data_IF_654911718611
#
_entry.id   IF_654911718611
#
_cell.length_a   1.000
_cell.length_b   1.000
_cell.length_c   1.000
_cell.angle_alpha   90.00
_cell.angle_beta   90.00
_cell.angle_gamma   90.00
#
_symmetry.space_group_name_H-M   'P 1'
#
loop_
_entity.id
_entity.type
_entity.pdbx_description
1 polymer ?
#
# COMPACT_ATOMS: atom_id res chain seq x y z
N UNK A 1 26.94 3.42 -14.81
CA UNK A 1 25.52 3.72 -14.32
C UNK A 1 24.98 2.50 -14.35
N UNK A 2 24.50 1.68 -15.48
CA UNK A 2 23.48 0.45 -15.29
C UNK A 2 24.25 -0.38 -14.47
N UNK A 3 25.29 -0.43 -13.87
CA UNK A 3 26.40 -1.59 -13.17
C UNK A 3 26.22 -1.55 -11.40
N UNK A 4 25.45 -0.28 -11.26
CA UNK A 4 25.00 0.41 -10.11
C UNK A 4 24.00 -0.33 -9.57
N UNK A 5 22.99 -0.37 -10.31
CA UNK A 5 21.68 -1.44 -10.42
C UNK A 5 21.63 -2.91 -9.84
N UNK A 6 23.07 -3.41 -10.23
CA UNK A 6 23.40 -4.84 -9.97
C UNK A 6 24.18 -4.71 -8.46
N UNK A 7 24.45 -3.70 -8.02
CA UNK A 7 25.83 -4.20 -6.77
C UNK A 7 24.78 -4.13 -5.39
N UNK A 8 25.15 -4.40 -4.38
CA UNK A 8 24.38 -4.78 -2.99
C UNK A 8 24.60 -3.05 -2.64
N UNK A 9 24.18 -2.66 -1.87
CA UNK A 9 23.61 -1.39 -1.10
C UNK A 9 24.75 -1.64 0.33
N UNK A 10 24.70 -2.89 0.53
CA UNK A 10 25.61 -2.90 1.77
C UNK A 10 26.73 -3.89 1.27
N UNK A 11 27.98 -3.94 2.18
CA UNK A 11 28.56 -5.22 2.13
C UNK A 11 28.05 -6.49 2.83
N UNK A 12 28.06 -7.87 2.26
CA UNK A 12 27.60 -9.05 2.07
C UNK A 12 27.25 -9.28 3.85
N UNK A 13 28.34 -8.67 4.53
CA UNK A 13 27.98 -9.17 5.82
C UNK A 13 26.69 -8.73 6.53
N UNK A 14 26.14 -7.64 6.05
CA UNK A 14 25.14 -7.00 6.98
C UNK A 14 23.83 -7.88 5.99
N UNK A 15 23.67 -8.57 4.87
CA UNK A 15 22.84 -9.31 4.53
C UNK A 15 22.38 -10.37 5.66
N UNK A 16 23.37 -11.03 5.80
CA UNK A 16 23.73 -12.00 6.90
C UNK A 16 23.73 -11.76 8.36
N UNK A 17 23.32 -10.34 8.67
CA UNK A 17 23.73 -10.24 10.15
C UNK A 17 23.17 -8.72 10.11
N UNK A 18 21.90 -8.52 10.03
CA UNK A 18 21.19 -7.15 9.79
C UNK A 18 21.60 -6.09 10.83
N UNK A 19 22.33 -4.87 10.82
CA UNK A 19 22.35 -3.99 11.24
C UNK A 19 20.92 -3.65 12.66
N UNK A 20 21.21 -3.90 13.75
CA UNK A 20 19.81 -3.25 14.55
C UNK A 20 19.63 -1.91 14.52
N UNK A 21 18.02 -1.66 14.04
CA UNK A 21 17.10 -0.66 13.96
C UNK A 21 17.67 0.38 15.01
N UNK A 22 18.27 0.21 16.42
CA UNK A 22 18.96 0.96 17.32
C UNK A 22 20.03 1.51 16.91
N UNK A 23 20.95 0.91 16.01
CA UNK A 23 22.15 1.38 15.74
C UNK A 23 22.08 1.80 14.34
N UNK A 24 21.19 1.33 13.78
CA UNK A 24 21.20 2.20 12.12
C UNK A 24 21.41 4.32 12.71
N UNK A 25 20.52 4.45 12.84
CA UNK A 25 20.63 5.65 13.31
C UNK A 25 21.86 6.62 14.32
N UNK A 26 22.43 5.57 14.81
CA UNK A 26 23.69 6.25 15.21
C UNK A 26 24.84 6.38 14.42
N UNK A 27 24.77 5.13 13.53
CA UNK A 27 25.66 4.95 12.58
C UNK A 27 25.25 6.11 11.22
N UNK A 28 24.04 6.48 11.23
CA UNK A 28 23.70 7.36 10.10
C UNK A 28 24.17 8.94 10.70
N UNK A 29 23.98 9.40 12.14
CA UNK A 29 24.43 10.44 12.33
C UNK A 29 26.48 10.22 12.45
N UNK A 30 26.69 9.49 12.38
CA UNK A 30 28.19 9.29 12.41
C UNK A 30 28.44 9.89 10.49
N UNK A 31 28.18 9.14 10.07
CA UNK A 31 28.41 9.00 8.47
C UNK A 31 27.98 10.47 8.17
N UNK A 32 26.52 11.35 8.77
CA UNK A 32 26.75 12.80 8.07
C UNK A 32 27.69 13.89 9.08
N UNK A 33 28.42 13.41 10.15
CA UNK A 33 29.18 14.11 10.44
C UNK A 33 30.38 14.57 9.36
N UNK A 34 30.58 12.93 8.90
CA UNK A 34 32.01 12.51 8.12
C UNK A 34 31.59 13.42 6.86
N UNK A 35 30.43 13.65 6.60
CA UNK A 35 29.77 13.96 4.98
C UNK A 35 30.03 15.47 5.55
N UNK A 36 29.50 16.09 6.42
CA UNK A 36 29.34 17.34 6.57
C UNK A 36 31.21 18.10 6.90
N UNK A 37 31.97 17.53 7.44
CA UNK A 37 33.51 17.58 7.63
C UNK A 37 34.22 17.58 6.45
N UNK A 38 33.81 16.82 5.20
CA UNK A 38 34.14 16.55 3.97
C UNK A 38 33.44 17.82 2.96
N UNK A 39 32.38 17.69 3.06
CA UNK A 39 31.71 19.23 2.00
C UNK A 39 31.86 20.50 2.71
N UNK A 40 32.73 20.51 3.83
CA UNK A 40 33.16 21.79 4.87
C UNK A 40 34.52 22.43 4.21
N UNK A 41 35.39 21.37 3.53
CA UNK A 41 36.42 21.24 2.85
C UNK A 41 36.41 21.31 1.63
N UNK A 42 35.42 21.43 0.46
CA UNK A 42 34.80 21.48 -0.45
C UNK A 42 34.91 22.64 -0.74
N UNK A 43 34.91 23.26 -2.14
CA UNK A 43 35.33 24.61 -2.64
C UNK A 43 33.41 24.56 -4.15
N UNK A 44 32.22 25.08 -3.24
CA UNK A 44 32.24 26.11 -2.55
C UNK A 44 32.16 25.36 -1.20
N UNK A 45 32.79 25.80 0.44
CA UNK A 45 32.95 25.50 1.62
C UNK A 45 31.20 25.58 2.02
N UNK A 46 30.34 23.95 2.26
CA UNK A 46 29.08 24.09 3.05
C UNK A 46 29.47 23.78 4.55
N UNK A 47 28.37 25.08 4.94
CA UNK A 47 28.94 24.72 5.97
C UNK A 47 28.18 23.46 6.80
N UNK A 48 28.47 22.87 7.96
CA UNK A 48 27.55 21.51 8.78
C UNK A 48 26.07 21.85 8.99
N UNK A 49 25.82 23.16 9.31
CA UNK A 49 24.20 23.48 9.36
C UNK A 49 23.09 23.16 8.32
N UNK A 50 23.74 23.08 6.66
CA UNK A 50 23.56 24.09 5.71
C UNK A 50 23.59 21.86 5.35
N UNK A 51 24.48 21.13 5.20
CA UNK A 51 24.80 19.73 4.95
C UNK A 51 23.73 18.47 6.02
N UNK A 52 23.24 19.38 6.95
CA UNK A 52 22.43 18.86 8.36
C UNK A 52 21.36 18.34 8.18
N UNK A 53 20.77 19.93 7.10
CA UNK A 53 19.61 20.02 6.83
C UNK A 53 19.12 19.73 5.34
N UNK A 54 20.41 19.64 4.92
CA UNK A 54 20.36 18.76 3.44
C UNK A 54 19.87 17.32 3.71
N UNK A 55 20.85 16.38 4.38
CA UNK A 55 20.34 15.07 5.18
C UNK A 55 19.62 14.71 5.90
N UNK A 56 18.98 15.80 6.36
CA UNK A 56 17.41 15.43 7.00
C UNK A 56 17.97 14.54 7.92
N UNK A 57 18.77 14.89 8.78
CA UNK A 57 19.00 14.90 10.38
C UNK A 57 17.65 14.12 11.51
N UNK A 58 16.67 15.21 10.83
CA UNK A 58 15.24 14.66 11.65
C UNK A 58 14.22 14.14 11.46
N UNK A 59 14.67 12.55 10.50
CA UNK A 59 13.81 11.92 10.68
C UNK A 59 13.00 11.18 11.43
N UNK A 60 13.55 11.11 12.46
CA UNK A 60 12.92 10.73 13.70
C UNK A 60 11.70 11.90 14.36
N UNK A 61 12.09 13.30 14.38
CA UNK A 61 11.14 13.88 14.27
C UNK A 61 9.97 13.96 13.99
N UNK A 62 8.55 14.03 14.60
CA UNK A 62 7.40 13.89 14.16
C UNK A 62 6.64 15.09 13.23
N UNK A 63 7.00 14.92 11.94
CA UNK A 63 5.84 16.28 11.21
C UNK A 63 4.25 15.66 10.63
N UNK A 64 3.48 16.42 10.90
CA UNK A 64 2.03 16.70 11.02
C UNK A 64 2.32 15.90 9.25
N UNK A 65 3.07 17.29 8.70
CA UNK A 65 3.07 17.40 6.61
C UNK A 65 3.34 15.69 6.25
N UNK A 66 4.23 15.57 6.88
CA UNK A 66 5.50 14.43 6.68
C UNK A 66 4.32 13.11 6.63
N UNK A 67 3.47 12.92 7.87
CA UNK A 67 2.40 11.95 7.66
C UNK A 67 1.42 11.90 6.55
N UNK A 68 1.17 13.24 6.72
CA UNK A 68 -0.01 13.51 5.30
C UNK A 68 0.35 13.06 4.05
N UNK A 69 1.91 13.51 3.73
CA UNK A 69 2.07 13.03 2.33
C UNK A 69 2.41 11.34 2.70
N UNK A 70 3.08 10.89 3.03
CA UNK A 70 3.15 9.47 3.79
C UNK A 70 1.45 8.36 3.06
N UNK A 71 0.64 9.24 4.13
CA UNK A 71 -0.35 8.45 3.70
C UNK A 71 -1.36 9.24 2.76
N UNK A 72 -0.98 10.30 2.33
CA UNK A 72 -1.73 9.99 0.67
C UNK A 72 -1.01 9.06 -0.53
N UNK A 73 0.62 9.09 -0.05
CA UNK A 73 0.98 8.13 -0.98
C UNK A 73 0.84 6.87 -0.82
N UNK A 74 0.36 6.08 -0.06
CA UNK A 74 -0.54 5.01 0.86
C UNK A 74 -1.69 5.07 -0.01
N UNK A 75 -2.49 6.26 0.05
CA UNK A 75 -3.42 6.17 -0.71
C UNK A 75 -4.01 6.08 -2.19
N UNK A 76 -2.93 6.98 -3.04
CA UNK A 76 -2.87 6.46 -4.40
C UNK A 76 -2.26 5.29 -4.50
N UNK A 77 -1.73 4.64 -3.61
CA UNK A 77 -1.32 3.10 -3.97
C UNK A 77 -2.81 1.98 -4.10
N UNK A 78 -3.88 2.69 -3.40
CA UNK A 78 -4.78 1.72 -3.04
C UNK A 78 -6.08 2.01 -4.02
N UNK A 79 -5.90 3.53 -4.31
CA UNK A 79 -7.04 4.57 -5.38
C UNK A 79 -6.47 3.42 -6.90
N UNK A 80 -5.32 3.29 -7.13
CA UNK A 80 -4.76 2.31 -8.07
C UNK A 80 -5.27 0.71 -8.17
N UNK A 81 -5.35 -0.23 -7.21
CA UNK A 81 -6.07 -0.83 -6.86
C UNK A 81 -7.66 -1.23 -7.10
N UNK A 82 -7.92 -0.14 -6.85
CA UNK A 82 -9.70 0.24 -6.69
C UNK A 82 -10.10 0.63 -8.23
N UNK A 83 -9.08 1.40 -8.86
CA UNK A 83 -9.26 1.79 -9.87
C UNK A 83 -9.37 0.41 -11.31
N UNK A 84 -8.11 -1.22 -10.57
CA UNK A 84 -8.32 -2.07 -11.44
C UNK A 84 -10.03 -3.14 -11.01
N UNK A 85 -9.90 -2.87 -9.46
CA UNK A 85 -11.62 -3.93 -8.99
C UNK A 85 -12.40 -2.85 -9.67
N UNK A 86 -12.63 -1.20 -10.00
CA UNK A 86 -13.74 -1.16 -10.67
C UNK A 86 -13.75 -1.62 -11.96
N UNK A 87 -12.71 -1.21 -12.86
CA UNK A 87 -12.72 -1.40 -13.94
C UNK A 87 -12.91 -3.31 -14.50
N UNK A 88 -12.60 -4.32 -13.47
CA UNK A 88 -13.04 -5.09 -13.68
C UNK A 88 -14.25 -5.63 -13.39
N UNK A 89 -15.24 -4.92 -12.30
CA UNK A 89 -16.79 -4.57 -11.97
C UNK A 89 -17.04 -4.41 -13.28
N UNK A 90 -16.75 -3.05 -14.23
CA UNK A 90 -17.03 -2.31 -15.54
C UNK A 90 -17.35 -3.98 -16.40
N UNK A 91 -16.21 -4.76 -16.79
CA UNK A 91 -16.19 -5.71 -17.84
C UNK A 91 -17.17 -6.90 -16.90
N UNK A 92 -17.30 -7.12 -15.70
CA UNK A 92 -18.42 -8.01 -15.39
C UNK A 92 -19.43 -7.64 -15.58
N UNK A 93 -19.82 -6.17 -15.67
CA UNK A 93 -21.29 -5.58 -16.07
C UNK A 93 -21.80 -4.98 -17.35
N UNK A 94 -20.61 -5.63 -18.52
CA UNK A 94 -20.97 -5.90 -19.75
C UNK A 94 -21.04 -4.37 -19.99
N UNK A 95 -20.53 -3.61 -19.63
CA UNK A 95 -20.66 -1.67 -19.98
C UNK A 95 -20.33 -1.85 -21.33
N UNK A 96 -19.39 -2.62 -21.72
CA UNK A 96 -18.40 -2.02 -23.02
C UNK A 96 -18.69 -3.85 -23.84
N UNK A 97 -19.39 -4.14 -24.42
CA UNK A 97 -19.71 -5.66 -25.02
C UNK A 97 -18.63 -6.27 -25.49
N UNK A 98 -17.81 -5.18 -26.70
CA UNK A 98 -16.73 -5.73 -27.10
C UNK A 98 -15.68 -6.08 -26.32
N UNK A 99 -15.05 -5.04 -25.27
CA UNK A 99 -14.05 -5.09 -24.76
C UNK A 99 -14.04 -6.64 -23.60
N UNK A 100 -15.68 -6.60 -23.10
CA UNK A 100 -15.86 -7.84 -22.33
C UNK A 100 -15.51 -9.17 -22.96
N UNK A 101 -16.35 -9.16 -24.88
CA UNK A 101 -15.75 -10.65 -25.26
C UNK A 101 -14.32 -10.52 -25.36
N UNK A 102 -13.54 -9.38 -25.82
CA UNK A 102 -11.76 -9.49 -25.61
C UNK A 102 -11.88 -10.15 -24.64
N UNK A 103 -11.64 -9.71 -23.26
CA UNK A 103 -11.19 -10.61 -22.38
C UNK A 103 -11.82 -11.96 -22.31
N UNK A 104 -12.99 -11.98 -22.28
CA UNK A 104 -13.50 -13.08 -22.28
C UNK A 104 -12.95 -14.68 -23.13
N UNK A 105 -11.95 -14.08 -24.56
CA UNK A 105 -11.43 -14.95 -24.93
C UNK A 105 -9.86 -14.99 -24.91
N UNK A 106 -9.55 -13.83 -24.34
CA UNK A 106 -8.59 -13.91 -23.54
C UNK A 106 -7.70 -14.77 -22.32
N UNK A 107 -8.65 -14.46 -21.86
CA UNK A 107 -9.01 -15.66 -20.55
C UNK A 107 -9.18 -16.75 -21.26
N UNK A 108 -9.93 -17.19 -21.86
CA UNK A 108 -10.31 -18.85 -22.41
C UNK A 108 -8.58 -19.27 -22.92
N UNK A 109 -8.46 -18.36 -23.44
CA UNK A 109 -6.62 -18.85 -24.06
C UNK A 109 -6.00 -19.18 -23.07
N UNK A 110 -5.95 -18.11 -22.47
CA UNK A 110 -4.60 -18.49 -20.99
C UNK A 110 -5.00 -19.72 -20.05
N UNK A 111 -6.53 -19.94 -20.33
CA UNK A 111 -7.08 -21.41 -18.87
C UNK A 111 -6.36 -22.00 -20.00
N UNK A 112 -6.61 -22.37 -21.28
CA UNK A 112 -6.06 -23.74 -22.03
C UNK A 112 -4.53 -23.96 -22.19
N UNK A 113 -4.08 -22.52 -22.00
CA UNK A 113 -2.71 -23.02 -22.15
C UNK A 113 -1.77 -21.77 -21.09
N UNK A 114 -1.97 -22.54 -19.92
CA UNK A 114 -1.16 -22.01 -18.45
C UNK A 114 -0.02 -21.76 -18.57
N UNK A 115 1.01 -22.42 -19.78
CA UNK A 115 2.40 -21.92 -19.67
C UNK A 115 2.43 -20.22 -20.79
N UNK A 116 1.07 -19.79 -21.35
CA UNK A 116 0.99 -18.84 -21.76
C UNK A 116 0.91 -17.53 -21.11
N UNK A 117 0.89 -17.83 -19.46
CA UNK A 117 0.52 -16.65 -18.58
C UNK A 117 1.35 -16.11 -18.31
N UNK A 118 3.18 -16.51 -17.89
CA UNK A 118 4.08 -15.84 -17.82
C UNK A 118 4.34 -14.90 -18.61
N UNK A 119 4.46 -15.44 -20.20
CA UNK A 119 5.03 -14.31 -21.12
C UNK A 119 3.41 -13.53 -21.44
N UNK A 120 2.58 -13.83 -21.58
CA UNK A 120 1.53 -12.48 -21.66
C UNK A 120 2.07 -11.64 -20.54
N UNK A 121 2.15 -12.02 -19.20
CA UNK A 121 2.19 -10.76 -17.99
C UNK A 121 3.37 -9.96 -18.51
N UNK A 122 4.66 -10.73 -18.80
CA UNK A 122 5.82 -10.04 -18.92
C UNK A 122 5.73 -8.88 -20.36
N UNK A 123 4.95 -9.40 -21.25
CA UNK A 123 4.64 -8.79 -22.35
C UNK A 123 3.72 -7.10 -21.75
N UNK A 124 2.85 -8.04 -21.26
CA UNK A 124 1.82 -6.58 -20.52
C UNK A 124 2.81 -5.35 -19.62
N UNK A 125 3.52 -6.30 -18.64
CA UNK A 125 4.85 -4.86 -18.45
C UNK A 125 5.42 -4.53 -19.20
N UNK A 126 6.21 -4.70 -20.22
CA UNK A 126 7.08 -4.48 -21.09
C UNK A 126 5.94 -2.99 -22.02
N UNK A 127 4.74 -3.39 -22.32
CA UNK A 127 3.70 -2.78 -23.04
C UNK A 127 3.72 -1.35 -22.33
N UNK A 128 3.37 -1.75 -21.46
CA UNK A 128 2.99 -0.72 -19.96
C UNK A 128 4.39 0.36 -19.71
N UNK A 129 5.87 -0.28 -19.92
CA UNK A 129 6.66 -0.31 -19.39
C UNK A 129 7.05 1.12 -20.63
N UNK A 130 6.99 0.58 -21.68
CA UNK A 130 7.41 1.15 -23.30
C UNK A 130 6.11 2.73 -22.83
N UNK A 131 4.95 2.29 -22.77
CA UNK A 131 3.78 3.32 -22.72
C UNK A 131 4.34 4.60 -21.67
N UNK A 132 4.79 3.94 -20.61
CA UNK A 132 4.90 4.89 -19.56
C UNK A 132 6.24 6.03 -19.90
N UNK A 133 7.19 4.98 -20.91
CA UNK A 133 8.11 5.79 -21.24
C UNK A 133 7.93 6.94 -22.02
N UNK A 134 7.00 7.24 -22.75
CA UNK A 134 6.28 8.09 -23.28
C UNK A 134 6.03 9.43 -22.43
N UNK A 135 5.55 8.90 -21.22
CA UNK A 135 5.46 10.06 -20.18
C UNK A 135 6.38 10.53 -19.06
N UNK A 136 7.82 9.77 -19.66
CA UNK A 136 8.75 10.02 -18.12
C UNK A 136 8.63 11.33 -18.45
N UNK A 137 8.51 11.34 -16.95
CA UNK A 137 9.46 13.00 -16.36
C UNK A 137 11.05 12.83 -17.14
N UNK A 138 10.99 14.66 -17.62
CA UNK A 138 12.09 14.75 -18.38
C UNK A 138 13.13 15.80 -17.67
N UNK A 139 12.58 16.31 -16.32
CA UNK A 139 13.12 17.50 -15.78
C UNK A 139 14.03 16.50 -14.36
N UNK A 140 14.98 16.49 -13.89
CA UNK A 140 15.83 16.12 -13.02
C UNK A 140 15.17 15.91 -11.69
N UNK A 141 15.06 15.27 -10.97
CA UNK A 141 14.18 14.65 -9.66
C UNK A 141 14.27 16.09 -8.74
N UNK A 142 13.31 17.03 -9.01
CA UNK A 142 13.46 18.14 -8.00
C UNK A 142 12.30 17.39 -7.20
N UNK A 143 12.37 18.36 -5.73
CA UNK A 143 11.50 18.04 -4.53
C UNK A 143 10.17 18.51 -4.94
N UNK A 144 9.45 17.28 -5.21
CA UNK A 144 7.67 17.25 -5.78
C UNK A 144 6.98 17.86 -4.23
N UNK A 145 6.85 19.27 -4.75
CA UNK A 145 6.33 20.08 -3.65
C UNK A 145 4.44 19.63 -3.59
N UNK A 146 4.46 19.02 -4.11
CA UNK A 146 3.00 18.29 -4.58
C UNK A 146 3.13 17.37 -3.94
N UNK A 147 3.96 16.48 -4.12
CA UNK A 147 3.88 14.92 -3.36
C UNK A 147 4.34 14.89 -1.65
N UNK A 148 5.02 16.17 -1.10
CA UNK A 148 5.69 16.57 -0.16
C UNK A 148 4.69 17.12 0.42
N UNK A 149 3.11 17.23 0.23
CA UNK A 149 2.27 18.39 0.66
C UNK A 149 2.58 19.01 1.09
N UNK A 150 4.06 19.99 0.65
CA UNK A 150 4.74 21.62 0.71
C UNK A 150 3.39 22.72 0.35
N UNK A 151 2.69 22.53 -0.78
CA UNK A 151 1.88 23.37 -1.27
C UNK A 151 0.65 24.25 -1.04
N UNK A 152 -0.26 23.05 0.11
CA UNK A 152 -1.00 22.79 0.80
C UNK A 152 -0.80 22.72 2.27
N UNK A 153 0.84 23.17 2.75
CA UNK A 153 1.40 23.13 4.12
C UNK A 153 0.58 24.12 4.96
N UNK A 154 -0.15 24.47 6.22
CA UNK A 154 -0.02 25.37 6.83
C UNK A 154 1.25 26.33 7.13
N UNK A 155 1.26 27.85 7.86
CA UNK A 155 2.34 27.92 8.27
C UNK A 155 2.81 27.54 9.46
N UNK A 156 1.80 26.97 10.40
CA UNK A 156 2.16 26.61 11.60
C UNK A 156 2.66 25.24 11.18
N UNK A 157 2.16 24.31 10.02
CA UNK A 157 3.19 23.01 10.20
C UNK A 157 4.34 23.41 9.37
N UNK A 158 5.00 24.35 8.78
CA UNK A 158 5.93 24.58 8.52
C UNK A 158 7.04 25.26 10.12
N UNK A 159 6.28 25.88 10.65
CA UNK A 159 6.93 26.91 11.87
C UNK A 159 7.54 24.99 13.02
N UNK A 160 6.04 23.72 12.84
CA UNK A 160 6.54 23.03 13.48
C UNK A 160 8.24 22.36 13.27
N UNK A 161 8.43 22.09 11.70
CA UNK A 161 9.19 21.53 11.30
C UNK A 161 10.50 22.80 11.10
N UNK A 162 10.70 24.15 11.60
CA UNK A 162 11.91 24.81 11.43
C UNK A 162 12.07 25.13 12.99
N UNK A 163 11.29 24.47 13.94
CA UNK A 163 11.10 24.99 15.53
C UNK A 163 12.63 24.15 16.10
N UNK A 164 13.29 24.69 17.08
CA UNK A 164 14.29 23.85 17.61
C UNK A 164 14.29 22.94 18.51
N UNK A 165 13.95 22.32 18.78
CA UNK A 165 13.37 21.42 20.13
C UNK A 165 14.50 21.59 21.12
N UNK A 166 14.44 22.22 22.51
CA UNK A 166 12.66 22.43 23.06
C UNK A 166 12.32 23.61 22.69
N UNK A 167 10.91 23.61 22.22
CA UNK A 167 10.17 24.72 21.98
C UNK A 167 10.19 25.87 22.89
N UNK A 168 10.08 26.71 22.41
CA UNK A 168 9.88 28.28 23.49
C UNK A 168 8.48 28.35 24.45
N UNK A 169 8.77 28.91 25.66
CA UNK A 169 8.04 28.46 26.78
C UNK A 169 6.81 29.52 26.86
N UNK A 170 6.48 30.67 25.88
CA UNK A 170 5.59 31.66 25.68
C UNK A 170 4.22 31.26 25.43
N UNK A 171 4.49 31.04 24.24
CA UNK A 171 3.29 31.15 23.05
C UNK A 171 2.71 29.55 22.91
N UNK A 172 3.02 28.72 23.44
CA UNK A 172 2.87 27.54 23.54
C UNK A 172 1.48 26.78 23.49
N UNK A 173 0.76 26.82 24.64
CA UNK A 173 -0.16 26.42 25.48
C UNK A 173 -1.42 26.20 24.24
N UNK A 174 -1.89 27.46 23.46
CA UNK A 174 -2.80 27.58 22.40
C UNK A 174 -2.77 26.65 21.57
N UNK A 175 -1.31 27.13 20.93
CA UNK A 175 -0.87 26.50 19.57
C UNK A 175 -0.66 24.68 20.00
N UNK A 176 -0.43 24.20 20.68
CA UNK A 176 -0.10 22.79 21.47
C UNK A 176 -1.37 22.42 21.80
N UNK A 177 -2.53 23.16 21.73
CA UNK A 177 -4.21 22.34 21.61
C UNK A 177 -4.76 22.15 20.77
N UNK A 178 -4.31 23.27 19.98
CA UNK A 178 -4.59 23.40 18.16
C UNK A 178 -3.73 22.41 17.68
N UNK A 179 -2.87 22.39 17.57
CA UNK A 179 -1.91 20.69 16.82
C UNK A 179 -2.26 19.72 17.36
N UNK A 180 -2.44 19.85 18.95
CA UNK A 180 -2.71 18.02 19.16
C UNK A 180 -4.54 17.90 19.12
N UNK A 181 -5.30 18.99 19.08
CA UNK A 181 -6.71 18.54 18.40
C UNK A 181 -6.89 18.12 16.62
N UNK A 182 -5.88 18.65 16.08
CA UNK A 182 -6.09 18.50 15.03
C UNK A 182 -5.20 17.05 14.37
N UNK A 183 -3.99 16.71 15.27
CA UNK A 183 -3.37 14.87 15.52
C UNK A 183 -4.75 14.27 15.69
N UNK A 184 -5.35 14.65 16.44
CA UNK A 184 -6.26 13.56 17.11
C UNK A 184 -7.29 13.39 15.80
N UNK A 185 -7.97 14.38 15.54
CA UNK A 185 -8.72 14.23 14.08
C UNK A 185 -8.23 13.16 12.88
N UNK A 186 -6.91 13.55 12.70
CA UNK A 186 -6.08 12.38 11.81
C UNK A 186 -5.66 11.43 12.38
N UNK A 187 -5.48 11.33 13.77
CA UNK A 187 -5.21 9.31 13.90
C UNK A 187 -6.89 9.10 14.31
N UNK A 188 -8.32 9.89 14.28
CA UNK A 188 -9.24 9.29 14.43
C UNK A 188 -9.73 8.25 13.13
N UNK A 189 -9.18 9.27 11.90
CA UNK A 189 -9.72 8.64 11.07
C UNK A 189 -8.89 7.43 10.34
N UNK A 190 -7.79 7.35 11.32
CA UNK A 190 -6.73 6.32 10.84
C UNK A 190 -7.54 5.14 12.07
N UNK A 191 -7.58 5.38 12.60
CA UNK A 191 -8.20 4.49 13.70
C UNK A 191 -9.30 3.71 13.25
N UNK A 192 -10.35 4.75 12.34
CA UNK A 192 -11.40 4.12 12.06
C UNK A 192 -11.07 3.14 10.70
N UNK A 193 -10.05 3.44 9.91
CA UNK A 193 -9.81 2.48 8.70
C UNK A 193 -8.96 1.09 9.74
N UNK A 194 -8.31 1.95 10.18
CA UNK A 194 -7.59 0.44 10.86
C UNK A 194 -8.84 -0.57 11.75
N UNK A 195 -9.44 -0.33 12.20
CA UNK A 195 -10.58 -0.57 12.75
C UNK A 195 -11.55 -1.49 11.89
N UNK A 196 -11.83 -0.75 10.66
CA UNK A 196 -12.43 -1.47 9.90
C UNK A 196 -11.49 -2.79 8.69
N UNK A 197 -10.09 -2.74 8.55
CA UNK A 197 -9.73 -3.65 8.61
C UNK A 197 -9.18 -4.57 9.60
N UNK A 198 -9.27 -4.28 11.02
CA UNK A 198 -9.37 -5.49 11.79
C UNK A 198 -10.73 -6.19 12.18
N UNK A 199 -11.45 -5.06 12.04
CA UNK A 199 -13.18 -6.25 11.87
C UNK A 199 -12.76 -7.04 10.89
N UNK A 200 -12.40 -6.67 9.34
CA UNK A 200 -12.41 -8.14 8.80
C UNK A 200 -11.65 -8.89 8.64
N UNK A 201 -10.80 -8.14 9.09
CA UNK A 201 -9.12 -9.60 9.39
C UNK A 201 -9.63 -10.66 10.49
N UNK A 202 -10.43 -9.99 11.42
CA UNK A 202 -11.48 -10.92 12.43
C UNK A 202 -12.06 -12.04 12.24
N UNK A 203 -12.82 -11.19 11.50
CA UNK A 203 -14.16 -12.31 10.60
C UNK A 203 -13.43 -13.01 9.66
N UNK A 204 -12.49 -13.27 8.94
CA UNK A 204 -11.49 -14.22 8.46
C UNK A 204 -11.19 -15.10 9.21
N UNK A 205 -10.59 -15.19 10.49
CA UNK A 205 -10.04 -15.31 11.42
C UNK A 205 -11.19 -16.47 12.19
N UNK A 206 -12.50 -15.65 12.14
CA UNK A 206 -13.82 -16.58 13.30
C UNK A 206 -13.77 -17.27 11.94
N UNK A 207 -13.65 -17.45 10.85
CA UNK A 207 -14.27 -18.91 9.90
C UNK A 207 -13.37 -20.05 10.49
N UNK A 208 -11.77 -19.95 10.92
CA UNK A 208 -11.30 -20.99 11.52
C UNK A 208 -11.38 -21.14 12.58
N UNK A 209 -11.66 -20.39 13.52
CA UNK A 209 -12.34 -20.16 15.03
C UNK A 209 -12.94 -20.83 15.50
N UNK A 210 -13.13 -21.74 16.34
CA UNK A 210 -14.36 -22.43 16.70
C UNK A 210 -15.31 -21.66 17.35
N UNK A 211 -15.14 -19.71 17.33
CA UNK A 211 -16.25 -19.02 17.97
C UNK A 211 -17.76 -19.25 17.80
N UNK A 212 -18.21 -19.35 16.35
CA UNK A 212 -19.20 -19.67 16.18
C UNK A 212 -19.37 -21.69 15.25
N UNK A 213 -19.74 -22.16 16.71
CA UNK A 213 -19.77 -24.05 15.79
C UNK A 213 -20.54 -23.86 14.89
N UNK A 214 -21.15 -23.33 14.41
CA UNK A 214 -22.38 -23.93 13.32
C UNK A 214 -21.36 -23.48 12.17
N UNK A 215 -21.52 -21.89 12.01
CA UNK A 215 -20.87 -21.20 10.93
C UNK A 215 -19.27 -22.25 10.39
N UNK A 216 -18.62 -22.11 11.85
CA UNK A 216 -16.69 -22.56 11.29
C UNK A 216 -17.34 -24.39 11.05
N UNK A 217 -18.23 -25.44 11.08
CA UNK A 217 -18.46 -25.97 10.30
C UNK A 217 -18.79 -26.12 9.09
N UNK A 218 -19.78 -25.48 8.95
CA UNK A 218 -20.36 -25.35 7.34
C UNK A 218 -18.67 -24.69 6.43
N UNK A 219 -17.91 -24.14 6.90
CA UNK A 219 -17.42 -23.64 6.26
C UNK A 219 -16.23 -24.83 6.13
N UNK A 220 -15.76 -25.29 7.30
CA UNK A 220 -14.70 -26.52 7.08
C UNK A 220 -15.26 -27.68 6.36
N UNK A 221 -16.69 -28.05 6.16
CA UNK A 221 -17.53 -28.99 5.18
C UNK A 221 -17.23 -28.68 3.94
N UNK A 222 -17.38 -27.41 3.72
CA UNK A 222 -17.32 -26.62 2.52
C UNK A 222 -15.88 -26.60 1.67
N UNK A 223 -14.94 -26.47 2.77
CA UNK A 223 -13.70 -26.20 2.41
C UNK A 223 -13.26 -27.94 1.89
N UNK A 224 -13.48 -28.82 2.92
CA UNK A 224 -13.39 -30.24 2.97
C UNK A 224 -13.79 -30.46 1.37
N UNK A 225 -14.68 -30.54 0.83
CA UNK A 225 -15.82 -30.41 -0.58
C UNK A 225 -14.36 -30.02 -1.42
N UNK A 226 -14.20 -28.64 -1.24
CA UNK A 226 -13.68 -27.71 -2.44
C UNK A 226 -12.48 -28.84 -2.62
N UNK A 227 -11.45 -29.30 -1.24
CA UNK A 227 -10.14 -29.61 -1.45
C UNK A 227 -10.21 -31.46 -2.25
N UNK A 228 -11.49 -31.60 -1.77
CA UNK A 228 -11.80 -33.05 -3.04
C UNK A 228 -11.76 -33.27 -4.23
N UNK A 229 -12.92 -31.79 -4.41
CA UNK A 229 -13.16 -31.45 -5.64
C UNK A 229 -11.80 -30.86 -6.70
N UNK A 230 -11.16 -30.07 -6.25
CA UNK A 230 -9.93 -29.40 -6.70
C UNK A 230 -8.57 -30.37 -6.92
N UNK A 231 -8.82 -31.76 -5.73
CA UNK A 231 -8.13 -32.65 -6.29
C UNK A 231 -8.38 -33.75 -7.11
N UNK A 232 -9.22 -33.66 -8.01
CA UNK A 232 -10.03 -34.77 -8.97
C UNK A 232 -9.96 -34.21 -10.03
N UNK A 233 -10.52 -32.58 -9.78
CA UNK A 233 -10.78 -31.81 -11.60
C UNK A 233 -9.54 -30.94 -11.59
N UNK A 234 -8.81 -31.21 -13.02
CA UNK A 234 -7.73 -30.39 -13.49
C UNK A 234 -7.95 -28.93 -13.20
N UNK A 235 -7.04 -28.11 -12.54
CA UNK A 235 -7.49 -26.57 -12.58
C UNK A 235 -7.83 -26.08 -13.71
N UNK A 236 -7.59 -26.25 -14.92
CA UNK A 236 -8.20 -25.44 -15.94
C UNK A 236 -9.50 -25.60 -15.86
N UNK A 237 -10.54 -26.91 -15.41
CA UNK A 237 -11.55 -26.53 -16.05
C UNK A 237 -12.42 -25.71 -14.64
N UNK A 238 -11.65 -25.90 -13.41
CA UNK A 238 -12.32 -25.24 -11.86
C UNK A 238 -12.13 -23.67 -12.70
N UNK A 239 -10.54 -23.06 -13.25
CA UNK A 239 -10.97 -22.10 -13.56
C UNK A 239 -11.63 -21.56 -14.67
N UNK A 240 -11.80 -22.23 -15.44
CA UNK A 240 -13.22 -22.46 -16.48
C UNK A 240 -14.09 -21.68 -16.02
N UNK A 241 -14.69 -22.41 -15.23
CA UNK A 241 -15.90 -22.71 -14.55
C UNK A 241 -16.48 -21.30 -13.42
N UNK A 242 -15.24 -21.09 -12.81
CA UNK A 242 -14.72 -19.91 -12.21
C UNK A 242 -15.20 -18.66 -12.66
N UNK A 243 -14.13 -18.25 -13.96
CA UNK A 243 -13.99 -17.47 -14.62
C UNK A 243 -15.44 -16.99 -15.65
N UNK A 244 -16.26 -17.83 -16.10
CA UNK A 244 -17.42 -18.11 -16.61
C UNK A 244 -19.08 -17.43 -15.49
N UNK A 245 -18.19 -18.17 -14.58
CA UNK A 245 -19.41 -17.78 -13.46
C UNK A 245 -19.40 -16.49 -13.07
N UNK A 246 -18.52 -15.59 -12.93
CA UNK A 246 -18.14 -14.86 -12.66
C UNK A 246 -18.34 -13.44 -13.84
N UNK A 247 -18.08 -13.86 -14.80
CA UNK A 247 -18.05 -12.95 -16.05
C UNK A 247 -19.30 -12.81 -16.64
N UNK A 248 -20.24 -13.95 -15.80
CA UNK A 248 -21.76 -14.32 -16.58
C UNK A 248 -22.13 -12.95 -16.66
N UNK A 249 -23.18 -12.55 -18.07
CA UNK A 249 -23.98 -11.74 -18.28
C UNK A 249 -24.77 -11.21 -17.52
N UNK A 250 -24.65 -9.88 -17.65
CA UNK A 250 -25.62 -9.37 -16.19
C UNK A 250 -27.55 -9.48 -16.11
N UNK A 251 -27.95 -9.97 -17.19
CA UNK A 251 -29.05 -10.71 -17.15
C UNK A 251 -29.41 -11.92 -16.44
N UNK A 252 -28.08 -12.45 -16.39
CA UNK A 252 -28.40 -13.88 -15.24
C UNK A 252 -27.83 -13.83 -13.78
N UNK A 253 -27.59 -12.09 -13.80
CA UNK A 253 -27.25 -11.99 -11.93
C UNK A 253 -28.39 -11.77 -11.27
N UNK A 254 -28.56 -12.62 -9.99
CA UNK A 254 -29.75 -12.17 -9.30
C UNK A 254 -28.99 -10.91 -8.56
N UNK A 255 -30.62 -9.74 -8.01
CA UNK A 255 -30.22 -8.68 -7.93
C UNK A 255 -29.82 -8.35 -6.17
N UNK A 256 -29.58 -10.02 -5.59
CA UNK A 256 -29.82 -9.76 -4.44
C UNK A 256 -28.04 -10.07 -3.67
N UNK A 257 -27.67 -9.65 -2.76
CA UNK A 257 -26.04 -9.89 -2.36
C UNK A 257 -25.86 -11.67 -1.89
N UNK A 258 -24.77 -12.17 -2.86
CA UNK A 258 -24.28 -13.35 -2.31
C UNK A 258 -24.58 -14.19 -0.95
N UNK A 259 -25.13 -15.08 -1.02
CA UNK A 259 -25.53 -16.02 0.65
C UNK A 259 -23.78 -15.60 1.10
N UNK A 260 -22.31 -15.90 0.43
CA UNK A 260 -21.14 -16.14 1.15
C UNK A 260 -20.76 -14.17 1.91
N UNK A 261 -21.26 -13.28 1.11
CA UNK A 261 -21.46 -11.90 0.92
C UNK A 261 -22.32 -11.99 2.80
N UNK A 262 -22.98 -12.75 2.67
CA UNK A 262 -24.00 -12.29 3.57
C UNK A 262 -24.22 -12.92 4.75
N UNK A 263 -23.24 -14.60 5.05
CA UNK A 263 -22.20 -15.26 5.47
C UNK A 263 -21.59 -15.07 6.19
N UNK A 264 -20.71 -14.11 5.66
CA UNK A 264 -19.19 -13.13 6.20
C UNK A 264 -19.72 -12.18 7.03
N UNK A 265 -20.77 -11.24 6.39
CA UNK A 265 -21.50 -10.18 7.14
C UNK A 265 -21.92 -10.59 8.51
N UNK A 266 -22.34 -11.66 8.41
CA UNK A 266 -22.94 -12.06 9.90
C UNK A 266 -22.18 -13.07 11.01
N UNK A 267 -20.68 -13.48 10.64
CA UNK A 267 -19.44 -13.17 11.39
C UNK A 267 -19.15 -12.61 12.42
N UNK A 268 -18.88 -13.61 14.00
CA UNK A 268 -19.13 -12.42 15.00
C UNK A 268 -17.28 -11.74 14.53
N UNK A 269 -17.32 -10.43 15.08
CA UNK A 269 -16.19 -9.61 14.93
C UNK A 269 -16.09 -9.47 16.33
N UNK A 270 -15.01 -8.50 16.97
CA UNK A 270 -14.63 -8.67 18.66
C UNK A 270 -14.80 -7.18 18.64
N UNK A 271 -14.80 -6.11 17.40
CA UNK A 271 -15.08 -4.90 17.34
C UNK A 271 -16.42 -4.75 18.94
N UNK A 272 -17.60 -5.43 18.89
CA UNK A 272 -18.48 -5.19 19.92
C UNK A 272 -18.05 -5.66 21.49
N UNK A 273 -16.49 -6.53 21.10
CA UNK A 273 -15.96 -6.69 23.05
C UNK A 273 -15.14 -5.84 23.05
N UNK A 274 -15.18 -4.38 22.55
CA UNK A 274 -14.01 -3.40 23.26
C UNK A 274 -15.13 -2.18 23.81
N UNK A 275 -14.40 -1.73 24.45
CA UNK A 275 -15.40 -1.05 25.90
C UNK A 275 -14.93 0.05 25.42
#
# INVERSE_FOLDING_TARGET
MVTQYGKPLLPKMHYVQPISIKHVDLLRHHAMNIVAGSLARAEPPLRAEIVDYMLDVDYHMFSLRRSKANFTRIMLLVSGIQYVLSWFNEICLWKNPLTTILMHILFLILVCYPELILPTLFLYLFVIGLWNYRFRPREPPHMDAWLSQAEDAQPDELQEEFEPFPTSRSLSTDIVRMRYDRMRTVAGRVQTVTSDLAMQGERVLALLNWRDPRATTIFVTFSLIWAVFLYITPFQIVALLIGLYVMRHPRLRYKLPPIPVNFFKRLPSRADSLL
#
